data_IF_538387854986
#
_entry.id   IF_538387854986
#
_cell.length_a   1.000
_cell.length_b   1.000
_cell.length_c   1.000
_cell.angle_alpha   90.00
_cell.angle_beta   90.00
_cell.angle_gamma   90.00
#
_symmetry.space_group_name_H-M   'P 1'
#
loop_
_entity.id
_entity.type
_entity.pdbx_description
1 polymer ?
#
# COMPACT_ATOMS: atom_id res chain seq x y z
N UNK A 1 49.27 -41.52 -51.37
CA UNK A 1 48.19 -40.53 -51.13
C UNK A 1 47.80 -41.29 -49.81
N UNK A 2 47.55 -40.79 -48.88
CA UNK A 2 46.68 -40.97 -47.91
C UNK A 2 45.28 -39.88 -47.99
N UNK A 3 44.38 -40.50 -48.16
CA UNK A 3 43.02 -39.73 -47.96
C UNK A 3 42.61 -39.86 -46.29
N UNK A 4 42.21 -38.76 -45.78
CA UNK A 4 42.03 -38.25 -44.81
C UNK A 4 40.41 -38.53 -45.07
N UNK A 5 39.36 -39.01 -44.22
CA UNK A 5 37.92 -38.87 -44.75
C UNK A 5 37.90 -38.11 -42.99
N UNK A 6 37.50 -36.66 -42.69
CA UNK A 6 37.47 -35.90 -41.53
C UNK A 6 35.57 -36.19 -41.37
N UNK A 7 35.36 -37.25 -40.42
CA UNK A 7 33.73 -37.77 -39.98
C UNK A 7 33.47 -36.70 -39.07
N UNK A 8 32.81 -35.85 -39.25
CA UNK A 8 31.58 -34.85 -38.59
C UNK A 8 30.99 -35.47 -37.68
N UNK A 9 31.42 -36.10 -36.90
CA UNK A 9 30.39 -36.47 -35.98
C UNK A 9 29.71 -35.16 -35.58
N UNK A 10 28.10 -34.71 -36.36
CA UNK A 10 27.43 -34.05 -35.29
C UNK A 10 27.13 -34.30 -33.84
N UNK A 11 27.79 -33.42 -33.32
CA UNK A 11 27.62 -32.76 -31.70
C UNK A 11 26.48 -32.41 -31.62
N UNK A 12 25.17 -32.91 -31.56
CA UNK A 12 23.83 -31.71 -30.75
C UNK A 12 24.25 -31.46 -29.36
N UNK A 13 24.70 -30.37 -29.25
CA UNK A 13 24.85 -29.81 -28.01
C UNK A 13 23.29 -28.89 -27.83
N UNK A 14 22.48 -30.24 -26.97
CA UNK A 14 21.53 -29.72 -26.48
C UNK A 14 21.21 -29.40 -24.96
N UNK A 15 21.05 -27.74 -25.27
CA UNK A 15 21.03 -26.77 -23.91
C UNK A 15 20.00 -26.82 -23.52
N UNK A 16 20.03 -27.52 -22.33
CA UNK A 16 18.91 -27.68 -21.37
C UNK A 16 18.71 -26.32 -21.07
N UNK A 17 17.97 -25.02 -21.11
CA UNK A 17 18.15 -23.83 -20.36
C UNK A 17 16.51 -24.20 -19.73
N UNK A 18 17.12 -24.92 -18.21
CA UNK A 18 16.53 -24.89 -16.64
C UNK A 18 16.09 -23.05 -16.52
N UNK A 19 14.22 -23.58 -16.99
CA UNK A 19 13.77 -22.10 -16.90
C UNK A 19 13.46 -22.28 -14.89
N UNK A 20 14.49 -22.08 -14.00
CA UNK A 20 14.31 -21.40 -12.89
C UNK A 20 12.91 -20.63 -12.61
N UNK A 21 11.39 -20.86 -12.32
CA UNK A 21 10.66 -20.32 -12.03
C UNK A 21 11.13 -20.13 -10.88
N UNK A 22 11.47 -18.72 -10.70
CA UNK A 22 11.10 -17.82 -9.51
C UNK A 22 10.04 -17.75 -8.42
N UNK A 23 9.78 -18.49 -7.44
CA UNK A 23 8.84 -18.28 -6.56
C UNK A 23 8.35 -17.14 -6.16
N UNK A 24 7.61 -16.18 -6.44
CA UNK A 24 7.48 -15.00 -5.81
C UNK A 24 7.02 -14.99 -4.70
N UNK A 25 7.81 -14.66 -3.94
CA UNK A 25 8.02 -14.23 -2.53
C UNK A 25 6.79 -12.98 -2.31
N UNK A 26 5.94 -13.62 -1.24
CA UNK A 26 5.22 -12.39 -1.04
C UNK A 26 5.14 -12.00 0.31
N UNK A 27 4.98 -10.67 1.03
CA UNK A 27 5.12 -10.92 2.40
C UNK A 27 3.52 -10.14 2.53
N UNK A 28 2.71 -11.01 3.67
CA UNK A 28 1.46 -11.03 4.24
C UNK A 28 1.39 -10.82 5.74
N UNK A 29 0.97 -9.29 5.90
CA UNK A 29 1.41 -8.26 6.85
C UNK A 29 -0.30 -7.53 7.35
N UNK A 30 -0.55 -8.42 8.63
CA UNK A 30 -1.60 -7.71 9.13
C UNK A 30 -1.27 -6.61 9.68
N UNK A 31 -2.31 -5.67 9.78
CA UNK A 31 -3.21 -4.04 10.73
C UNK A 31 -3.98 -4.08 11.18
N UNK A 32 -3.81 -5.08 12.70
CA UNK A 32 -5.28 -4.97 12.96
C UNK A 32 -5.19 -4.51 14.34
N UNK A 33 -6.79 -4.18 15.07
CA UNK A 33 -6.97 -3.70 16.39
C UNK A 33 -6.51 -2.07 16.26
N UNK A 34 -5.99 -1.35 17.29
CA UNK A 34 -5.48 0.11 17.45
C UNK A 34 -4.25 0.31 16.77
N UNK A 35 -4.14 1.60 16.36
CA UNK A 35 -2.35 1.51 15.62
C UNK A 35 -1.71 2.34 17.28
N UNK A 36 -0.95 1.86 17.53
CA UNK A 36 -0.23 2.31 18.70
C UNK A 36 1.46 2.46 18.13
N UNK A 37 2.05 3.02 19.09
CA UNK A 37 3.30 3.40 18.89
C UNK A 37 4.66 2.00 18.87
N UNK A 38 3.98 0.93 18.94
CA UNK A 38 5.05 -0.31 18.76
C UNK A 38 4.40 -1.06 17.44
N UNK A 39 3.37 -0.47 16.57
CA UNK A 39 3.18 -0.75 15.58
C UNK A 39 4.27 -0.83 14.30
N UNK A 40 4.67 0.58 14.26
CA UNK A 40 5.33 1.48 13.34
C UNK A 40 7.15 0.76 13.77
N UNK A 41 7.75 0.00 14.62
CA UNK A 41 9.10 -1.00 14.79
C UNK A 41 8.83 -2.42 14.21
N UNK A 42 7.66 -2.46 14.18
CA UNK A 42 6.89 -3.96 13.20
C UNK A 42 7.05 -3.54 11.65
N UNK A 43 6.15 -2.90 11.56
CA UNK A 43 6.16 -2.32 9.67
C UNK A 43 7.61 -1.94 9.73
N UNK A 44 8.84 -1.18 9.90
CA UNK A 44 9.57 -1.06 9.68
C UNK A 44 10.97 -2.25 9.18
N UNK A 45 10.61 -3.44 10.44
CA UNK A 45 11.05 -4.53 10.66
C UNK A 45 10.73 -5.54 9.50
N UNK A 46 9.53 -5.21 9.04
CA UNK A 46 9.17 -6.35 7.92
C UNK A 46 9.11 -6.00 6.79
N UNK A 47 9.07 -4.98 6.31
CA UNK A 47 9.46 -3.61 5.11
C UNK A 47 10.74 -4.21 4.75
N UNK A 48 11.89 -3.89 5.92
CA UNK A 48 13.38 -4.79 5.77
C UNK A 48 13.65 -5.81 5.18
N UNK A 49 12.81 -7.01 5.91
CA UNK A 49 13.21 -8.15 5.36
C UNK A 49 12.64 -8.59 4.45
N UNK A 50 11.03 -8.01 3.61
CA UNK A 50 10.85 -7.99 2.55
C UNK A 50 11.68 -7.73 1.39
N UNK A 51 12.25 -6.95 1.75
CA UNK A 51 13.52 -6.05 0.91
C UNK A 51 14.80 -6.84 0.62
N UNK A 52 14.99 -7.30 2.10
CA UNK A 52 16.57 -8.07 2.44
C UNK A 52 16.31 -9.65 1.39
N UNK A 53 15.22 -9.90 1.57
CA UNK A 53 14.83 -11.68 0.71
C UNK A 53 14.40 -11.33 -0.53
N UNK A 54 13.87 -9.98 -1.15
CA UNK A 54 14.20 -9.63 -2.64
C UNK A 54 12.34 -10.38 -2.79
N UNK A 55 11.74 -9.78 -1.91
CA UNK A 55 10.21 -9.84 -2.21
C UNK A 55 9.72 -9.36 -3.43
N UNK A 56 8.50 -9.64 -3.72
CA UNK A 56 7.94 -9.28 -5.07
C UNK A 56 7.03 -8.39 -4.81
N UNK A 57 6.26 -8.74 -3.55
CA UNK A 57 5.20 -7.73 -2.76
C UNK A 57 4.95 -7.58 -1.52
N UNK A 58 4.55 -6.61 -0.83
CA UNK A 58 3.67 -6.67 0.67
C UNK A 58 2.64 -6.40 0.50
N UNK A 59 1.56 -7.32 1.30
CA UNK A 59 -0.08 -7.25 1.10
C UNK A 59 0.50 -6.63 2.76
N UNK A 60 -0.54 -5.62 3.08
CA UNK A 60 -0.60 -5.18 4.25
C UNK A 60 -2.49 -5.53 4.18
N UNK A 61 -2.69 -6.61 5.12
CA UNK A 61 -3.91 -6.64 5.50
C UNK A 61 -4.70 -5.81 6.58
N UNK A 62 -5.97 -4.90 6.11
CA UNK A 62 -6.23 -3.55 7.02
C UNK A 62 -7.33 -3.98 7.53
N UNK A 63 -7.44 -4.29 8.97
CA UNK A 63 -8.94 -3.85 9.76
C UNK A 63 -8.73 -3.28 11.03
N UNK A 64 -8.83 -2.03 11.16
CA UNK A 64 -8.93 -1.04 11.93
C UNK A 64 -9.35 0.11 12.38
N UNK A 65 -10.11 0.37 13.61
CA UNK A 65 -10.87 1.70 13.85
C UNK A 65 -9.70 3.03 14.09
N UNK A 66 -8.42 2.40 13.87
CA UNK A 66 -7.37 4.05 13.65
C UNK A 66 -6.57 3.74 14.97
N UNK A 67 -5.81 4.56 15.11
CA UNK A 67 -5.66 5.02 16.54
C UNK A 67 -4.28 6.58 16.65
N UNK A 68 -3.51 6.31 17.19
CA UNK A 68 -2.62 7.31 16.81
C UNK A 68 -2.12 7.83 15.65
N UNK A 69 -2.56 9.22 15.53
CA UNK A 69 -1.70 9.98 14.37
C UNK A 69 -0.06 9.52 13.70
N UNK A 70 0.52 9.86 15.45
CA UNK A 70 2.07 10.01 15.03
C UNK A 70 3.16 8.38 15.03
N UNK A 71 1.92 7.36 15.68
CA UNK A 71 2.42 6.07 14.69
C UNK A 71 2.30 6.19 13.05
N UNK A 72 0.83 6.17 13.04
CA UNK A 72 0.39 6.31 11.70
C UNK A 72 1.39 6.74 10.26
N UNK A 73 1.54 8.53 11.27
CA UNK A 73 2.62 8.88 9.98
C UNK A 73 3.16 8.18 10.03
N UNK A 74 4.70 7.54 11.18
CA UNK A 74 5.88 6.95 10.90
C UNK A 74 5.56 5.72 10.21
N UNK A 75 4.60 4.55 10.24
CA UNK A 75 4.22 3.82 8.94
C UNK A 75 3.99 4.43 7.88
N UNK A 76 3.35 5.20 7.46
CA UNK A 76 3.01 6.12 6.37
C UNK A 76 4.34 6.45 5.63
N UNK A 77 5.31 6.96 6.67
CA UNK A 77 6.64 7.19 6.00
C UNK A 77 7.37 5.57 5.73
N UNK A 78 7.48 5.08 6.04
CA UNK A 78 8.10 3.45 6.06
C UNK A 78 7.81 2.84 4.67
N UNK A 79 6.02 2.98 4.40
CA UNK A 79 5.77 2.28 3.56
C UNK A 79 6.30 3.16 2.31
N UNK A 80 6.06 4.54 2.17
CA UNK A 80 6.43 5.10 1.31
C UNK A 80 8.14 5.18 0.60
N UNK A 81 8.27 5.46 1.45
CA UNK A 81 10.16 4.56 0.90
C UNK A 81 10.66 2.97 0.86
N UNK A 82 9.43 1.82 0.72
CA UNK A 82 9.23 0.77 0.31
C UNK A 82 9.85 0.58 -0.89
N UNK A 83 10.64 -0.15 -0.78
CA UNK A 83 11.71 -0.49 -2.81
C UNK A 83 10.77 -1.74 -3.17
N UNK A 84 9.67 -2.25 -2.13
CA UNK A 84 9.07 -3.59 -2.67
C UNK A 84 7.67 -2.86 -3.29
N UNK A 85 6.60 -3.21 -4.42
CA UNK A 85 5.73 -2.37 -4.60
C UNK A 85 4.16 -3.31 -3.11
N UNK A 86 3.79 -2.58 -2.55
CA UNK A 86 2.64 -2.38 -1.64
C UNK A 86 0.94 -2.39 -2.02
N UNK A 87 0.64 -3.14 -1.25
CA UNK A 87 -0.48 -3.26 -1.47
C UNK A 87 -1.46 -3.13 0.22
N UNK A 88 -2.25 -2.19 0.22
CA UNK A 88 -3.21 -2.02 0.87
C UNK A 88 -4.80 -3.29 0.49
N UNK A 89 -4.66 -4.15 1.58
CA UNK A 89 -5.88 -4.78 1.37
C UNK A 89 -6.97 -4.90 2.62
N UNK A 90 -8.04 -3.77 2.40
CA UNK A 90 -9.14 -3.65 3.40
C UNK A 90 -9.82 -4.89 3.28
N UNK A 91 -9.92 -5.47 4.50
CA UNK A 91 -10.89 -6.40 4.92
C UNK A 91 -12.61 -6.33 4.79
N UNK A 92 -12.19 -5.07 5.88
CA UNK A 92 -13.56 -4.77 6.57
C UNK A 92 -13.52 -3.13 6.85
N UNK A 93 -12.25 -2.59 7.65
CA UNK A 93 -12.08 -1.51 7.48
C UNK A 93 -10.91 -0.88 7.65
N UNK A 94 -10.52 1.10 7.05
CA UNK A 94 -9.40 1.37 7.65
C UNK A 94 -9.68 2.65 7.57
N UNK A 95 -10.21 3.11 9.03
CA UNK A 95 -10.63 3.99 9.77
C UNK A 95 -9.36 4.75 10.08
N UNK A 96 -9.87 6.26 9.78
CA UNK A 96 -9.08 7.39 10.36
C UNK A 96 -7.28 7.03 10.21
N UNK A 97 -6.35 6.25 11.30
CA UNK A 97 -4.91 6.04 11.26
C UNK A 97 -4.81 5.15 9.91
N UNK A 98 -5.82 4.26 9.62
CA UNK A 98 -6.19 3.51 8.89
C UNK A 98 -5.96 3.58 7.38
N UNK A 99 -6.88 4.96 7.18
CA UNK A 99 -7.00 4.94 5.94
C UNK A 99 -5.83 5.99 5.49
N UNK A 100 -5.15 7.06 6.49
CA UNK A 100 -3.77 7.45 5.66
C UNK A 100 -2.66 6.27 5.81
N UNK A 101 -2.69 4.89 6.30
CA UNK A 101 -2.17 3.43 5.87
C UNK A 101 -2.07 3.40 4.71
N UNK A 102 -3.72 3.10 4.23
CA UNK A 102 -3.97 2.82 2.72
C UNK A 102 -3.63 3.21 1.96
N UNK A 103 -3.77 5.12 1.80
CA UNK A 103 -3.08 5.20 1.04
C UNK A 103 -1.53 5.56 0.74
N UNK A 104 -0.77 5.82 1.98
CA UNK A 104 0.59 5.13 1.11
C UNK A 104 1.17 4.00 0.89
N UNK A 105 -0.10 2.98 0.42
CA UNK A 105 0.67 1.70 0.09
C UNK A 105 0.21 2.86 -1.70
N UNK A 106 1.07 2.02 -2.56
CA UNK A 106 0.92 2.12 -4.20
C UNK A 106 -0.84 1.34 -4.67
N UNK A 107 -0.88 0.07 -4.19
CA UNK A 107 -2.48 0.34 -4.49
C UNK A 107 -3.43 -0.30 -3.29
N UNK A 108 -5.03 -0.13 -3.46
CA UNK A 108 -5.54 -0.36 -2.48
C UNK A 108 -7.07 -1.30 -2.98
N UNK A 109 -6.89 -2.23 -2.76
CA UNK A 109 -8.15 -3.29 -2.75
C UNK A 109 -9.17 -3.52 -1.69
N UNK A 110 -10.38 -3.58 -1.57
CA UNK A 110 -11.10 -3.01 -0.67
C UNK A 110 -12.52 -5.27 -1.08
N UNK A 111 -12.72 -5.17 -0.28
CA UNK A 111 -13.85 -6.58 0.26
C UNK A 111 -15.01 -5.41 -0.16
N UNK A 112 -15.78 -6.61 -0.54
CA UNK A 112 -17.28 -5.50 -0.42
C UNK A 112 -18.18 -5.74 0.77
N UNK A 113 -18.14 -3.99 0.75
CA UNK A 113 -18.46 -3.95 2.35
C UNK A 113 -17.87 -3.57 3.35
N UNK A 114 -16.58 -3.03 2.53
CA UNK A 114 -15.16 -2.81 3.59
C UNK A 114 -15.71 -1.22 3.53
N UNK A 115 -14.86 -0.48 4.32
CA UNK A 115 -14.85 1.24 4.52
C UNK A 115 -13.44 1.60 4.60
N UNK A 116 -13.26 2.63 3.91
CA UNK A 116 -12.13 3.61 4.42
C UNK A 116 -12.48 5.18 4.45
N UNK A 117 -11.64 5.75 5.34
CA UNK A 117 -11.61 7.24 5.64
C UNK A 117 -11.56 7.73 6.94
N UNK A 118 -13.12 8.56 7.31
CA UNK A 118 -13.61 8.87 8.74
C UNK A 118 -12.47 9.42 9.11
N UNK A 119 -11.31 9.95 8.87
CA UNK A 119 -9.99 10.69 9.29
C UNK A 119 -10.39 12.02 10.21
N UNK A 120 -11.27 12.04 9.90
CA UNK A 120 -11.33 13.83 11.20
C UNK A 120 -10.85 13.50 12.27
N UNK A 121 -9.40 14.17 12.66
CA UNK A 121 -8.57 14.15 14.09
C UNK A 121 -9.64 14.31 15.14
N UNK A 122 -9.75 13.65 16.52
CA UNK A 122 -10.34 13.89 17.94
C UNK A 122 -9.29 13.78 18.24
N UNK A 123 -9.73 14.77 19.82
CA UNK A 123 -8.97 14.32 20.99
C UNK A 123 -9.46 13.23 21.76
N UNK A 124 -8.06 13.10 22.84
CA UNK A 124 -8.17 11.64 23.55
C UNK A 124 -9.77 11.79 24.32
N UNK A 125 -10.59 13.06 24.99
CA UNK A 125 -11.94 13.16 24.97
C UNK A 125 -13.62 12.79 24.23
N UNK A 126 -12.70 12.20 22.76
CA UNK A 126 -13.77 11.94 21.44
C UNK A 126 -13.85 13.25 21.63
N UNK A 127 -13.70 14.72 21.46
CA UNK A 127 -14.12 15.93 20.79
C UNK A 127 -13.12 15.99 19.37
N UNK A 128 -13.55 17.13 18.35
CA UNK A 128 -12.76 17.20 17.51
C UNK A 128 -11.82 18.35 18.01
N UNK A 129 -10.73 17.70 17.18
CA UNK A 129 -9.48 18.19 17.85
C UNK A 129 -9.50 19.82 17.28
N UNK A 130 -8.43 20.56 17.61
CA UNK A 130 -8.16 21.71 16.76
C UNK A 130 -8.54 21.95 15.25
N UNK A 131 -8.65 23.09 14.57
CA UNK A 131 -8.51 23.22 13.51
C UNK A 131 -7.03 23.06 12.61
N UNK A 132 -6.10 23.45 13.77
CA UNK A 132 -4.42 23.15 13.25
C UNK A 132 -4.50 21.87 12.89
N UNK A 133 -4.90 20.98 13.74
CA UNK A 133 -4.57 19.58 13.98
C UNK A 133 -5.61 18.80 12.51
N UNK A 134 -6.89 19.10 12.62
CA UNK A 134 -7.26 18.63 11.28
C UNK A 134 -6.67 19.31 9.97
N UNK A 135 -6.81 20.50 9.72
CA UNK A 135 -5.77 21.21 8.60
C UNK A 135 -4.37 20.04 8.37
N UNK A 136 -3.88 19.75 9.46
CA UNK A 136 -2.56 19.01 9.50
C UNK A 136 -2.88 17.58 8.90
N UNK A 137 -3.52 17.38 9.37
CA UNK A 137 -4.12 15.33 8.99
C UNK A 137 -5.10 15.52 7.49
N UNK A 138 -5.73 16.54 6.89
CA UNK A 138 -6.11 17.11 5.98
C UNK A 138 -5.04 16.89 5.04
N UNK A 139 -4.08 17.63 5.29
CA UNK A 139 -2.82 17.94 4.10
C UNK A 139 -2.52 16.66 3.93
N UNK A 140 -1.82 16.11 5.16
CA UNK A 140 -1.08 14.67 5.09
C UNK A 140 -1.87 13.54 4.70
N UNK A 141 -2.95 13.55 4.46
CA UNK A 141 -3.91 12.52 3.57
C UNK A 141 -3.84 13.26 2.37
N UNK A 142 -4.04 14.32 1.83
CA UNK A 142 -3.93 14.86 0.73
C UNK A 142 -2.77 14.60 -0.41
N UNK A 143 -1.31 14.98 0.38
CA UNK A 143 -0.21 14.62 0.27
C UNK A 143 0.28 13.09 0.16
N UNK A 144 -0.40 12.63 0.67
CA UNK A 144 0.29 10.74 0.77
C UNK A 144 -0.59 10.35 -0.63
N UNK A 145 -1.90 10.68 -0.46
CA UNK A 145 -2.77 9.96 -1.93
C UNK A 145 -1.75 10.65 -3.23
N UNK A 146 -1.26 11.75 -3.36
CA UNK A 146 -1.10 12.57 -4.58
C UNK A 146 0.21 11.89 -4.80
N UNK A 147 0.91 11.68 -3.72
CA UNK A 147 2.24 10.73 -4.38
C UNK A 147 2.28 9.08 -4.24
N UNK A 148 1.18 8.75 -4.63
CA UNK A 148 0.75 7.26 -5.21
C UNK A 148 -0.76 7.55 -6.37
N UNK A 149 -0.73 8.46 -6.77
CA UNK A 149 -1.07 8.80 -7.65
C UNK A 149 -3.20 8.66 -7.50
N UNK A 150 -3.40 9.20 -6.06
CA UNK A 150 -4.64 9.03 -5.82
C UNK A 150 -5.63 10.65 -5.67
N UNK A 151 -6.85 10.49 -5.64
CA UNK A 151 -7.16 11.47 -5.69
C UNK A 151 -6.77 12.60 -3.95
N UNK A 152 -6.43 13.40 -4.11
CA UNK A 152 -6.34 14.71 -3.13
C UNK A 152 -7.31 15.28 -2.36
N UNK A 153 -8.39 15.18 -3.62
CA UNK A 153 -9.86 15.55 -3.21
C UNK A 153 -10.64 14.71 -2.29
N UNK A 154 -10.13 13.45 -2.60
CA UNK A 154 -11.34 12.33 -2.13
C UNK A 154 -10.60 12.02 -0.63
N UNK A 155 -9.37 12.39 -0.78
CA UNK A 155 -8.36 11.90 0.78
C UNK A 155 -8.70 13.46 1.61
N UNK A 156 -8.74 14.32 0.80
CA UNK A 156 -9.06 15.19 1.80
C UNK A 156 -10.49 15.51 2.49
N UNK A 157 -11.30 14.93 2.23
CA UNK A 157 -12.77 14.56 2.07
C UNK A 157 -12.52 13.73 3.20
N UNK A 158 -11.88 12.42 2.90
CA UNK A 158 -12.17 11.65 4.45
C UNK A 158 -11.86 12.29 5.85
N UNK A 159 -10.90 13.68 5.86
CA UNK A 159 -10.95 14.38 6.96
C UNK A 159 -11.82 15.70 7.20
N UNK A 160 -12.48 16.45 6.07
CA UNK A 160 -13.24 17.32 5.81
C UNK A 160 -14.48 17.41 6.21
N UNK A 161 -15.14 17.29 6.68
CA UNK A 161 -16.76 16.94 6.81
C UNK A 161 -17.43 17.92 5.52
N UNK A 162 -16.84 19.20 5.50
CA UNK A 162 -17.11 20.53 4.85
C UNK A 162 -17.31 19.91 3.54
N UNK A 163 -16.17 18.98 2.90
CA UNK A 163 -15.80 18.84 1.21
C UNK A 163 -16.92 17.93 0.89
N UNK A 164 -17.64 18.07 -0.20
CA UNK A 164 -18.55 17.39 -0.97
C UNK A 164 -17.93 17.19 -2.12
N UNK A 165 -17.71 15.77 -2.76
CA UNK A 165 -17.47 15.13 -3.59
C UNK A 165 -18.31 14.69 -4.68
N UNK A 166 -18.51 15.06 -5.67
CA UNK A 166 -19.49 15.04 -6.77
C UNK A 166 -18.76 14.12 -7.96
N UNK A 167 -19.32 12.76 -8.41
CA UNK A 167 -18.87 11.84 -9.66
C UNK A 167 -19.96 12.19 -10.61
N UNK A 168 -19.16 11.74 -11.84
CA UNK A 168 -20.36 11.41 -12.49
C UNK A 168 -19.69 10.46 -13.27
N UNK A 169 -20.51 9.22 -14.06
CA UNK A 169 -20.10 8.13 -14.41
C UNK A 169 -20.25 8.62 -16.02
N UNK A 170 -18.96 8.64 -16.71
CA UNK A 170 -19.24 8.76 -18.17
C UNK A 170 -20.42 7.46 -18.99
N UNK A 171 -20.51 7.92 -20.33
CA UNK A 171 -21.16 7.11 -21.08
C UNK A 171 -20.32 5.58 -21.35
N UNK A 172 -19.04 5.63 -21.10
CA UNK A 172 -18.19 4.60 -20.90
C UNK A 172 -17.81 3.96 -19.62
N UNK A 173 -18.64 4.19 -18.94
CA UNK A 173 -18.68 3.62 -17.54
C UNK A 173 -17.65 3.94 -16.51
N UNK A 174 -16.50 5.35 -16.76
CA UNK A 174 -15.18 5.60 -15.90
C UNK A 174 -15.95 7.08 -15.19
N UNK A 175 -15.78 7.00 -13.86
CA UNK A 175 -15.74 7.67 -12.90
C UNK A 175 -14.81 9.19 -13.30
N UNK A 176 -15.75 10.28 -13.25
CA UNK A 176 -15.24 11.68 -13.08
C UNK A 176 -15.51 12.15 -12.16
N UNK A 177 -14.70 13.32 -11.25
CA UNK A 177 -14.62 13.41 -10.22
C UNK A 177 -14.56 14.85 -10.66
#
# INVERSE_FOLDING_TARGET
MVNIIFNFKNTIILFISFIFAAEDLVYDVSISGTIDMGLPHYIERVVNQAETNGASIIIFEIDTFGGRVDAATQIKDIILDSKIPTVAFINKRAISAGALISLSCDSIYMTSGASIGAATAVSLDGKKASEKVISYMREEMATTAEANNKSREIASAMVDEELYIEYFLSASGDTIT
#
